data_IF_609440867330
#
_entry.id   IF_609440867330
#
_cell.length_a   1.000
_cell.length_b   1.000
_cell.length_c   1.000
_cell.angle_alpha   90.00
_cell.angle_beta   90.00
_cell.angle_gamma   90.00
#
_symmetry.space_group_name_H-M   'P 1'
#
loop_
_entity.id
_entity.type
_entity.pdbx_description
1 polymer ?
#
# COMPACT_ATOMS: atom_id res chain seq x y z
N UNK A 1 -1.78 31.30 -2.34
CA UNK A 1 -2.15 31.11 -1.14
C UNK A 1 -2.81 29.88 -0.74
N UNK A 2 -4.26 29.68 -1.99
CA UNK A 2 -5.32 28.82 -1.34
C UNK A 2 -5.09 26.73 -1.88
N UNK A 3 -3.54 27.00 -2.50
CA UNK A 3 -3.18 25.71 -2.89
C UNK A 3 -1.75 24.56 -2.03
N UNK A 4 -1.34 26.02 -1.49
CA UNK A 4 -1.03 26.10 0.13
C UNK A 4 -1.88 25.18 1.11
N UNK A 5 -2.20 25.83 1.62
CA UNK A 5 -3.34 25.41 2.15
C UNK A 5 -4.07 23.43 1.80
N UNK A 6 -4.61 23.44 1.16
CA UNK A 6 -4.65 22.40 0.30
C UNK A 6 -4.04 21.04 0.68
N UNK A 7 -2.61 21.14 -0.06
CA UNK A 7 -1.43 20.63 0.24
C UNK A 7 -1.33 20.58 1.96
N UNK A 8 -1.08 21.27 2.40
CA UNK A 8 -0.86 21.05 4.31
C UNK A 8 -2.36 20.32 4.75
N UNK A 9 -3.39 20.65 4.52
CA UNK A 9 -4.78 19.58 4.71
C UNK A 9 -4.21 18.62 4.21
N UNK A 10 -3.87 18.04 3.00
CA UNK A 10 -3.59 16.51 2.71
C UNK A 10 -2.22 15.87 3.18
N UNK A 11 -1.42 16.48 3.69
CA UNK A 11 -0.58 16.13 4.38
C UNK A 11 -0.99 15.92 6.07
N UNK A 12 -1.55 16.72 6.90
CA UNK A 12 -2.04 16.18 7.99
C UNK A 12 -3.43 15.11 7.94
N UNK A 13 -3.83 14.52 6.78
CA UNK A 13 -4.46 14.12 6.38
C UNK A 13 -4.05 12.23 6.27
N UNK A 14 -3.01 12.55 5.90
CA UNK A 14 -1.94 11.32 5.40
C UNK A 14 -1.51 10.67 6.77
N UNK A 15 -1.05 12.07 7.53
CA UNK A 15 -0.47 11.48 8.76
C UNK A 15 -1.40 11.21 9.88
N UNK A 16 -2.69 11.45 10.16
CA UNK A 16 -3.87 10.80 10.55
C UNK A 16 -4.20 9.80 10.36
N UNK A 17 -4.20 9.22 8.83
CA UNK A 17 -4.07 7.71 8.79
C UNK A 17 -2.99 7.07 9.41
N UNK A 18 -2.12 7.33 9.07
CA UNK A 18 -0.75 6.82 9.44
C UNK A 18 -0.68 6.42 11.15
N UNK A 19 -1.02 7.67 11.77
CA UNK A 19 -1.58 7.27 13.08
C UNK A 19 -2.31 6.32 13.49
N UNK A 20 -3.33 6.13 12.71
CA UNK A 20 -4.67 5.07 13.27
C UNK A 20 -4.48 3.90 12.71
N UNK A 21 -3.60 3.80 11.49
CA UNK A 21 -2.60 2.12 11.34
C UNK A 21 -2.08 1.68 12.56
N UNK A 22 -0.89 2.98 13.13
CA UNK A 22 -0.07 2.58 14.41
C UNK A 22 -1.26 2.03 15.69
N UNK A 23 -1.90 2.80 15.62
CA UNK A 23 -3.13 2.57 16.65
C UNK A 23 -3.69 1.31 16.66
N UNK A 24 -4.09 0.69 15.55
CA UNK A 24 -4.70 -0.27 14.95
C UNK A 24 -4.04 -1.69 15.05
N UNK A 25 -2.26 -1.75 14.66
CA UNK A 25 -1.92 -2.68 14.85
C UNK A 25 -1.25 -2.86 16.16
N UNK A 26 -1.19 -1.64 17.07
CA UNK A 26 -0.53 -1.71 18.28
C UNK A 26 0.64 -1.97 18.69
N UNK A 27 0.95 -3.12 19.91
CA UNK A 27 2.16 -3.67 19.61
C UNK A 27 2.65 -4.93 18.39
N UNK A 28 1.97 -4.90 17.48
CA UNK A 28 2.65 -5.80 15.70
C UNK A 28 3.51 -4.70 15.21
N UNK A 29 4.46 -4.46 16.19
CA UNK A 29 5.80 -3.46 15.27
C UNK A 29 5.99 -4.43 14.05
N UNK A 30 6.28 -5.34 13.31
CA UNK A 30 6.35 -5.58 12.08
C UNK A 30 5.78 -5.47 11.15
N UNK A 31 3.83 -5.61 11.09
CA UNK A 31 3.19 -5.06 10.07
C UNK A 31 3.26 -3.24 10.70
N UNK A 32 3.47 -2.65 11.49
CA UNK A 32 3.58 -1.48 11.52
C UNK A 32 4.66 -0.75 10.39
N UNK A 33 5.77 -1.53 10.41
CA UNK A 33 6.96 -1.18 9.90
C UNK A 33 7.32 -1.16 8.51
N UNK A 34 6.48 -2.65 8.47
CA UNK A 34 6.00 -3.34 6.61
C UNK A 34 5.24 -1.72 6.03
N UNK A 35 3.85 -1.71 6.67
CA UNK A 35 3.26 -0.55 6.30
C UNK A 35 3.79 0.67 6.04
N UNK A 36 5.19 0.88 6.95
CA UNK A 36 5.75 2.71 6.77
C UNK A 36 6.76 2.47 5.59
N UNK A 37 7.68 1.43 5.36
CA UNK A 37 8.45 0.77 4.37
C UNK A 37 7.10 0.64 3.27
N UNK A 38 6.29 0.15 3.05
CA UNK A 38 5.43 0.41 1.59
C UNK A 38 4.97 1.85 1.39
N UNK A 39 4.66 2.75 2.45
CA UNK A 39 4.34 4.44 2.16
C UNK A 39 5.94 5.03 1.53
N UNK A 40 7.12 4.48 2.28
CA UNK A 40 8.30 5.11 1.39
C UNK A 40 8.22 4.82 0.32
N UNK A 41 8.11 3.88 -0.19
CA UNK A 41 8.70 3.61 -1.69
C UNK A 41 7.69 4.07 -2.55
N UNK A 42 6.15 3.80 -1.92
CA UNK A 42 4.52 4.40 -2.49
C UNK A 42 4.73 6.07 -2.80
N UNK A 43 5.41 6.89 -1.56
CA UNK A 43 5.94 8.29 -1.83
C UNK A 43 6.70 8.41 -3.17
N UNK A 44 7.98 7.59 -3.35
CA UNK A 44 8.97 7.66 -4.49
C UNK A 44 8.27 7.49 -5.69
N UNK A 45 7.47 6.21 -5.65
CA UNK A 45 6.82 6.24 -6.92
C UNK A 45 6.08 7.15 -7.29
N UNK A 46 5.44 7.66 -6.57
CA UNK A 46 3.91 8.87 -6.69
C UNK A 46 4.67 10.18 -7.21
N UNK A 47 5.49 10.45 -6.88
CA UNK A 47 6.79 11.42 -7.23
C UNK A 47 6.78 11.49 -8.80
N UNK A 48 7.01 10.38 -9.17
CA UNK A 48 7.76 10.26 -10.42
C UNK A 48 6.13 10.15 -11.36
N UNK A 49 5.71 8.88 -11.22
CA UNK A 49 4.63 8.48 -11.92
C UNK A 49 3.07 9.37 -11.90
N UNK A 50 3.41 9.88 -11.37
CA UNK A 50 2.18 11.08 -10.91
C UNK A 50 0.77 9.98 -10.25
N UNK A 51 -0.03 10.14 -9.97
CA UNK A 51 -1.12 9.67 -9.08
C UNK A 51 -1.76 10.76 -7.77
N UNK A 52 -2.83 9.96 -7.32
CA UNK A 52 -3.58 10.83 -6.42
C UNK A 52 -2.83 10.59 -4.80
N UNK A 53 -1.86 11.55 -4.29
CA UNK A 53 -1.46 11.42 -3.22
C UNK A 53 -2.28 10.64 -1.79
N UNK A 54 -3.33 11.18 -1.72
CA UNK A 54 -4.01 10.42 -0.62
C UNK A 54 -4.28 8.93 -0.91
N UNK A 55 -5.06 8.71 -1.93
CA UNK A 55 -5.28 7.50 -2.68
C UNK A 55 -3.90 6.41 -2.20
N UNK A 56 -3.19 6.76 -2.79
CA UNK A 56 -1.92 6.17 -2.89
C UNK A 56 -1.09 5.74 -1.71
N UNK A 57 -0.96 7.21 -0.58
CA UNK A 57 -0.56 7.14 0.68
C UNK A 57 -1.49 6.27 1.64
N UNK A 58 -3.02 6.57 1.16
CA UNK A 58 -4.04 6.08 2.16
C UNK A 58 -4.02 4.36 1.98
N UNK A 59 -4.11 3.96 0.85
CA UNK A 59 -3.94 2.64 0.53
C UNK A 59 -2.26 1.70 1.18
N UNK A 60 -1.50 2.67 0.89
CA UNK A 60 0.10 1.77 1.37
C UNK A 60 -0.46 2.09 2.84
N UNK A 61 -0.80 2.78 3.65
CA UNK A 61 -0.83 2.55 5.32
C UNK A 61 -1.96 1.85 5.55
N UNK A 62 -2.98 1.32 5.20
CA UNK A 62 -3.81 0.62 5.25
C UNK A 62 -4.17 -1.00 4.53
N UNK A 63 -3.27 -1.46 3.78
CA UNK A 63 -3.18 -2.95 2.96
C UNK A 63 -3.72 -3.71 3.41
N UNK A 64 -2.66 -3.99 4.63
CA UNK A 64 -2.43 -5.01 5.36
C UNK A 64 -3.29 -4.37 6.47
N UNK A 65 -4.32 -3.77 7.08
CA UNK A 65 -5.51 -3.38 8.09
C UNK A 65 -5.97 -4.85 8.24
N UNK A 66 -6.24 -5.52 7.32
CA UNK A 66 -7.35 -6.64 7.62
C UNK A 66 -7.26 -7.72 8.11
N UNK A 67 -5.80 -7.93 8.53
CA UNK A 67 -4.86 -9.18 9.34
C UNK A 67 -5.25 -9.19 10.09
N UNK A 68 -5.25 -8.05 10.84
CA UNK A 68 -5.74 -8.57 12.50
C UNK A 68 -7.02 -9.31 12.72
N UNK A 69 -7.68 -8.83 11.93
CA UNK A 69 -9.18 -8.86 11.88
C UNK A 69 -9.64 -10.36 11.58
N UNK A 70 -8.86 -10.55 10.12
CA UNK A 70 -9.06 -11.95 9.25
C UNK A 70 -8.25 -13.06 10.73
N UNK A 71 -6.91 -12.83 11.11
CA UNK A 71 -6.85 -13.71 12.12
C UNK A 71 -7.48 -14.03 13.65
N UNK A 72 -8.38 -12.68 13.97
CA UNK A 72 -9.29 -13.45 15.04
C UNK A 72 -10.64 -13.63 14.47
N UNK A 73 -11.27 -13.50 13.42
CA UNK A 73 -12.39 -14.54 12.82
C UNK A 73 -11.87 -15.65 12.06
N UNK A 74 -10.89 -16.16 11.37
CA UNK A 74 -10.68 -17.46 10.90
C UNK A 74 -9.70 -18.43 11.33
N UNK A 75 -8.85 -17.66 12.27
CA UNK A 75 -7.49 -18.04 12.74
C UNK A 75 -6.28 -18.12 11.71
N UNK A 76 -6.58 -17.47 10.67
CA UNK A 76 -5.80 -17.13 9.82
C UNK A 76 -5.49 -15.96 8.75
N UNK A 77 -4.78 -15.04 8.32
CA UNK A 77 -4.77 -14.01 7.35
C UNK A 77 -4.60 -14.35 5.99
N UNK A 78 -5.24 -15.32 5.26
CA UNK A 78 -5.60 -15.67 3.68
C UNK A 78 -5.83 -14.07 3.21
N UNK A 79 -5.02 -14.28 2.45
CA UNK A 79 -5.85 -13.02 0.85
C UNK A 79 -7.03 -12.61 0.99
N UNK A 80 -7.73 -13.66 0.56
CA UNK A 80 -9.61 -12.99 0.68
C UNK A 80 -9.73 -12.89 1.78
N UNK A 81 -9.55 -13.50 3.23
CA UNK A 81 -10.04 -12.79 4.54
C UNK A 81 -9.46 -11.57 4.68
N UNK A 82 -7.95 -11.39 4.21
CA UNK A 82 -7.40 -10.44 4.74
C UNK A 82 -8.06 -8.72 3.74
N UNK A 83 -8.54 -9.32 2.67
CA UNK A 83 -9.26 -7.75 1.52
C UNK A 83 -10.95 -7.72 2.30
N UNK A 84 -10.94 -8.54 2.65
CA UNK A 84 -12.50 -8.52 2.87
C UNK A 84 -12.84 -7.63 3.90
N UNK A 85 -11.67 -8.07 5.19
CA UNK A 85 -12.47 -7.30 6.28
C UNK A 85 -11.46 -5.93 6.31
N UNK A 86 -10.47 -5.64 6.08
CA UNK A 86 -9.25 -4.71 5.65
C UNK A 86 -10.11 -3.54 4.77
N UNK A 87 -11.46 -4.31 3.97
CA UNK A 87 -11.73 -2.95 3.35
C UNK A 87 -13.05 -2.19 4.17
N UNK A 88 -13.83 -3.25 5.17
CA UNK A 88 -14.18 -2.50 6.26
C UNK A 88 -13.52 -1.89 7.17
N UNK A 89 -12.49 -2.32 7.41
CA UNK A 89 -11.84 -1.35 8.44
C UNK A 89 -11.26 0.06 7.80
N UNK A 90 -10.37 0.00 6.56
CA UNK A 90 -10.35 0.94 6.26
C UNK A 90 -11.10 2.34 6.06
N UNK A 91 -12.36 1.36 5.55
CA UNK A 91 -13.46 2.09 5.21
C UNK A 91 -14.02 3.22 6.66
N UNK A 92 -14.06 2.21 7.56
CA UNK A 92 -14.41 2.87 8.65
C UNK A 92 -13.38 4.15 9.48
N UNK A 93 -12.18 3.58 9.02
CA UNK A 93 -10.89 5.15 9.79
C UNK A 93 -11.39 6.08 8.63
N UNK A 94 -11.60 5.62 7.51
CA UNK A 94 -11.37 7.30 6.69
C UNK A 94 -12.56 8.25 6.71
N UNK A 95 -13.58 7.45 6.94
CA UNK A 95 -14.87 8.12 7.22
C UNK A 95 -14.73 9.14 8.05
N UNK A 96 -14.34 8.39 9.37
CA UNK A 96 -14.13 8.90 10.71
C UNK A 96 -12.99 9.84 10.60
N UNK A 97 -12.28 10.12 9.95
CA UNK A 97 -11.29 11.07 9.38
C UNK A 97 -11.53 12.47 8.33
N UNK A 98 -13.51 12.41 7.76
CA UNK A 98 -13.76 12.93 6.64
C UNK A 98 -13.28 12.94 5.59
N UNK A 99 -12.54 12.16 5.07
CA UNK A 99 -12.69 12.15 3.95
C UNK A 99 -13.42 12.01 3.03
N UNK A 100 -13.18 12.76 1.68
CA UNK A 100 -13.92 12.42 0.44
C UNK A 100 -14.21 11.02 -0.04
N UNK A 101 -15.93 10.64 -0.49
CA UNK A 101 -16.23 9.54 -0.67
C UNK A 101 -15.31 9.27 -1.60
N UNK A 102 -15.09 9.58 -2.69
CA UNK A 102 -14.45 9.08 -3.68
C UNK A 102 -13.23 8.43 -3.53
N UNK A 103 -12.68 9.33 -2.61
CA UNK A 103 -10.83 8.47 -2.34
C UNK A 103 -11.18 7.49 -1.14
N UNK A 104 -12.22 7.51 -0.22
CA UNK A 104 -12.69 6.68 0.51
C UNK A 104 -12.70 5.42 -0.36
N UNK A 105 -13.68 5.40 -1.58
CA UNK A 105 -13.94 4.30 -2.00
C UNK A 105 -13.07 4.02 -2.64
N UNK A 106 -11.89 4.74 -3.57
CA UNK A 106 -10.76 4.01 -4.35
C UNK A 106 -9.88 3.09 -3.13
N UNK A 107 -9.89 3.66 -2.18
CA UNK A 107 -8.38 3.64 -1.13
C UNK A 107 -9.67 1.96 -0.60
N UNK A 108 -10.52 1.79 -0.79
CA UNK A 108 -11.63 0.53 -0.16
C UNK A 108 -11.61 -0.44 -1.31
N UNK A 109 -11.18 -0.15 -2.49
CA UNK A 109 -11.31 -0.80 -3.95
C UNK A 109 -10.13 -1.45 -3.82
N UNK A 110 -9.10 -0.65 -3.75
CA UNK A 110 -7.55 -1.30 -3.81
C UNK A 110 -7.17 -2.15 -2.72
N UNK A 111 -7.60 -1.86 -1.40
CA UNK A 111 -7.26 -2.84 -0.29
C UNK A 111 -8.27 -4.24 -0.22
N UNK A 112 -9.35 -3.78 -1.03
CA UNK A 112 -10.43 -5.02 -1.43
C UNK A 112 -10.01 -6.25 -2.24
N UNK A 113 -8.77 -5.88 -2.93
CA UNK A 113 -8.26 -6.62 -3.77
C UNK A 113 -7.03 -6.61 -4.00
N UNK A 114 -5.89 -6.66 -3.30
CA UNK A 114 -4.33 -5.96 -3.20
C UNK A 114 -4.00 -7.03 -3.76
N UNK A 115 -4.12 -8.33 -3.05
CA UNK A 115 -3.35 -9.72 -3.20
C UNK A 115 -4.02 -10.60 -4.54
N UNK A 116 -5.39 -9.99 -4.73
CA UNK A 116 -5.92 -10.51 -6.42
C UNK A 116 -6.00 -9.56 -7.63
N UNK A 117 -5.00 -8.13 -8.27
CA UNK A 117 -4.93 -7.83 -9.02
C UNK A 117 -5.82 -8.20 -10.19
N UNK A 118 -6.83 -7.14 -10.65
CA UNK A 118 -7.52 -7.37 -12.11
C UNK A 118 -6.38 -7.14 -13.11
N UNK A 119 -7.14 -7.79 -14.35
CA UNK A 119 -6.48 -7.55 -15.47
C UNK A 119 -6.16 -6.28 -16.64
N UNK A 120 -6.87 -5.46 -15.82
CA UNK A 120 -6.65 -3.91 -15.39
C UNK A 120 -6.51 -2.89 -14.63
N UNK A 121 -5.64 -1.67 -14.09
CA UNK A 121 -5.87 -1.77 -12.45
C UNK A 121 -5.69 -0.27 -12.61
N UNK A 122 -5.92 0.78 -11.81
CA UNK A 122 -5.52 2.12 -11.77
C UNK A 122 -4.13 2.14 -11.97
N UNK A 123 -3.52 3.57 -11.87
CA UNK A 123 -2.09 3.99 -11.50
C UNK A 123 -1.85 4.04 -10.01
N UNK A 124 -3.23 4.38 -9.01
CA UNK A 124 -2.63 4.11 -7.86
C UNK A 124 -2.66 3.17 -7.27
N UNK A 125 -3.97 1.87 -7.97
CA UNK A 125 -3.22 0.12 -7.28
C UNK A 125 -1.78 0.14 -7.65
N UNK A 126 -1.35 0.55 -8.93
CA UNK A 126 -0.27 -0.03 -9.66
C UNK A 126 1.14 0.28 -8.77
N UNK A 127 1.29 1.54 -8.02
CA UNK A 127 1.87 2.22 -7.31
C UNK A 127 2.12 1.93 -5.81
N UNK A 128 0.58 1.12 -5.06
CA UNK A 128 0.82 0.34 -4.26
C UNK A 128 1.34 -0.85 -4.51
N UNK A 129 0.93 -1.70 -5.65
CA UNK A 129 1.08 -3.04 -5.73
C UNK A 129 2.74 -3.04 -5.87
N UNK A 130 3.34 -2.23 -6.66
CA UNK A 130 4.98 -2.01 -7.21
C UNK A 130 5.58 -1.79 -5.41
N UNK A 131 4.80 -0.70 -4.70
CA UNK A 131 5.61 -0.76 -3.36
C UNK A 131 5.95 -1.70 -2.61
N UNK A 132 4.33 -2.19 -2.14
CA UNK A 132 4.06 -3.46 -1.55
C UNK A 132 5.74 -4.50 -2.10
N UNK A 133 5.54 -4.89 -3.45
CA UNK A 133 6.37 -5.73 -4.11
C UNK A 133 7.72 -5.34 -4.00
N UNK A 134 8.32 -4.18 -3.68
CA UNK A 134 9.43 -3.94 -2.89
C UNK A 134 9.97 -4.17 -1.90
N UNK A 135 9.26 -3.99 -0.88
CA UNK A 135 9.59 -4.66 0.66
C UNK A 135 9.49 -6.10 0.33
N UNK A 136 8.53 -6.97 0.09
CA UNK A 136 8.56 -8.13 0.03
C UNK A 136 9.78 -8.79 -0.64
N UNK A 137 10.45 -8.21 -1.55
CA UNK A 137 11.57 -8.66 -2.26
C UNK A 137 12.41 -8.55 -0.90
N UNK A 138 12.70 -7.74 -0.09
CA UNK A 138 13.66 -7.82 0.63
C UNK A 138 13.35 -8.97 1.90
N UNK A 139 12.05 -8.83 2.01
CA UNK A 139 11.92 -8.76 3.28
C UNK A 139 11.06 -10.97 3.20
N UNK A 140 10.91 -11.09 2.39
CA UNK A 140 11.24 -12.28 1.70
C UNK A 140 12.38 -13.25 1.44
N UNK A 141 13.46 -11.85 1.54
CA UNK A 141 14.56 -12.23 0.78
C UNK A 141 14.47 -12.76 -0.62
N UNK A 142 13.59 -12.33 -2.05
CA UNK A 142 13.15 -12.81 -2.79
C UNK A 142 14.59 -12.78 -4.68
N UNK A 143 15.10 -11.71 -3.28
CA UNK A 143 16.60 -11.00 -4.25
C UNK A 143 18.00 -11.91 -4.23
N UNK A 144 17.79 -13.43 -3.50
CA UNK A 144 18.77 -14.35 -3.57
C UNK A 144 18.20 -15.25 -4.25
N UNK A 145 17.21 -14.79 -4.84
CA UNK A 145 16.88 -16.46 -5.82
C UNK A 145 16.68 -15.42 -7.65
N UNK A 146 17.68 -15.77 -8.57
CA UNK A 146 17.62 -14.82 -9.26
C UNK A 146 16.47 -14.85 -10.44
N UNK A 147 16.09 -16.38 -10.57
CA UNK A 147 15.16 -16.60 -11.65
C UNK A 147 13.77 -16.35 -11.09
N UNK A 148 13.49 -16.28 -9.90
CA UNK A 148 12.49 -15.63 -8.83
C UNK A 148 11.91 -14.09 -9.32
N UNK A 149 13.36 -13.39 -8.69
CA UNK A 149 13.47 -11.68 -9.33
C UNK A 149 12.71 -11.61 -10.13
N UNK A 150 13.53 -11.99 -11.29
CA UNK A 150 13.44 -12.09 -12.45
C UNK A 150 11.97 -12.09 -13.16
N UNK A 151 10.92 -12.87 -13.19
CA UNK A 151 9.75 -13.44 -12.68
C UNK A 151 9.09 -12.26 -11.78
N UNK A 152 9.34 -11.70 -10.83
CA UNK A 152 8.34 -11.31 -10.18
C UNK A 152 8.55 -9.82 -10.79
N UNK A 153 9.98 -9.34 -11.15
CA UNK A 153 9.83 -7.88 -11.87
C UNK A 153 9.54 -7.92 -13.12
N UNK A 154 8.85 -8.99 -13.52
CA UNK A 154 8.38 -8.99 -15.07
C UNK A 154 7.05 -8.83 -15.09
N UNK A 155 6.59 -9.19 -13.98
CA UNK A 155 5.09 -9.46 -13.81
C UNK A 155 4.37 -8.45 -12.96
N UNK A 156 4.97 -8.24 -11.99
CA UNK A 156 4.76 -6.76 -10.66
C UNK A 156 5.00 -5.65 -11.39
N UNK A 157 6.07 -5.44 -11.92
CA UNK A 157 6.71 -4.15 -11.87
C UNK A 157 5.98 -3.15 -13.44
N UNK A 158 5.01 -2.47 -13.32
CA UNK A 158 5.05 -1.90 -15.01
C UNK A 158 4.82 -0.29 -15.23
N UNK A 159 5.03 0.11 -14.50
CA UNK A 159 5.44 1.42 -14.28
C UNK A 159 7.11 1.97 -14.65
N UNK A 160 7.84 2.80 -15.20
CA UNK A 160 9.12 3.30 -15.04
C UNK A 160 9.73 3.24 -14.25
N UNK A 161 9.36 3.47 -13.35
CA UNK A 161 10.36 4.29 -12.00
C UNK A 161 9.99 3.05 -11.21
N UNK A 162 8.72 1.98 -10.58
CA UNK A 162 9.17 0.43 -10.31
C UNK A 162 9.64 -0.59 -10.81
N UNK A 163 10.07 -0.48 -12.08
CA UNK A 163 11.24 -0.76 -12.84
C UNK A 163 12.93 -0.47 -12.70
N UNK A 164 13.18 0.79 -13.08
CA UNK A 164 14.19 1.22 -12.38
C UNK A 164 14.30 1.32 -11.00
N UNK A 165 13.52 1.08 -10.13
CA UNK A 165 13.77 0.89 -8.40
C UNK A 165 14.00 -0.77 -8.52
N UNK A 166 13.30 -1.70 -8.48
CA UNK A 166 13.55 -2.64 -8.63
C UNK A 166 14.78 -3.46 -8.94
N UNK A 167 15.28 -2.74 -10.12
CA UNK A 167 16.70 -3.06 -10.62
C UNK A 167 18.10 -2.38 -9.74
N UNK A 168 17.58 -1.45 -9.63
CA UNK A 168 18.91 -0.75 -9.06
C UNK A 168 18.62 -0.93 -7.54
N UNK A 169 18.19 -2.16 -6.92
CA UNK A 169 17.96 -2.23 -5.08
C UNK A 169 18.55 -3.97 -5.57
N UNK A 170 17.66 -4.67 -6.57
CA UNK A 170 17.94 -6.23 -6.45
C UNK A 170 18.64 -6.57 -7.32
N UNK A 171 18.99 -6.31 -8.67
CA UNK A 171 19.37 -6.86 -9.67
C UNK A 171 21.00 -6.25 -9.40
N UNK A 172 21.63 -6.57 -8.69
CA UNK A 172 23.31 -6.52 -9.04
C UNK A 172 24.09 -7.08 -10.32
N UNK A 173 24.48 -6.48 -11.06
CA UNK A 173 25.81 -6.76 -12.02
C UNK A 173 27.00 -7.36 -11.46
#
# INVERSE_FOLDING_TARGET
MKSKTREEKNQRLRERIAYEMKKYFGHDTKRVNHALKVAQYAEELLKIEGGHPLVVLGAAYLHDIGIKEAERKYGNASAEHQEKEGKLIAEDILMKLNLQKGIVNEICDIIGHHHHPRAKETLNFQILYEADCLVNIEEDRIYEKPGKLDEVISEVFQTATGKRLARELYVHH
#
